data_IF_409583961542
#
_entry.id   IF_409583961542
#
_cell.length_a   1.000
_cell.length_b   1.000
_cell.length_c   1.000
_cell.angle_alpha   90.00
_cell.angle_beta   90.00
_cell.angle_gamma   90.00
#
_symmetry.space_group_name_H-M   'P 1'
#
loop_
_entity.id
_entity.type
_entity.pdbx_description
1 polymer ?
#
# COMPACT_ATOMS: atom_id res chain seq x y z
N UNK A 1 14.28 3.87 -0.77
CA UNK A 1 13.61 3.13 -2.17
C UNK A 1 13.54 4.33 -2.86
N UNK A 2 13.90 4.49 -4.70
CA UNK A 2 13.34 4.83 -5.54
C UNK A 2 11.99 5.08 -5.96
N UNK A 3 10.92 5.66 -5.87
CA UNK A 3 9.59 5.85 -6.29
C UNK A 3 9.47 5.62 -7.61
N UNK A 4 8.28 4.40 -7.98
CA UNK A 4 7.72 4.33 -9.00
C UNK A 4 6.53 5.74 -9.95
N UNK A 5 6.75 6.06 -10.67
CA UNK A 5 6.31 6.71 -11.26
C UNK A 5 4.75 6.61 -11.47
N UNK A 6 3.64 6.76 -10.85
CA UNK A 6 2.47 6.19 -10.81
C UNK A 6 1.55 7.71 -10.74
N UNK A 7 0.67 7.79 -11.51
CA UNK A 7 -0.06 8.68 -11.36
C UNK A 7 -1.02 8.94 -10.04
N UNK A 8 -0.14 10.29 -9.27
CA UNK A 8 -1.14 10.01 -8.06
C UNK A 8 -2.70 10.19 -8.08
N UNK A 9 -3.13 11.10 -9.02
CA UNK A 9 -4.95 11.43 -9.04
C UNK A 9 -5.29 9.66 -8.84
N UNK A 10 -4.90 8.89 -9.58
CA UNK A 10 -5.06 7.22 -10.06
C UNK A 10 -5.78 6.56 -8.60
N UNK A 11 -3.72 7.00 -8.10
CA UNK A 11 -3.99 6.28 -6.61
C UNK A 11 -4.87 7.14 -5.79
N UNK A 12 -4.78 8.13 -5.71
CA UNK A 12 -6.16 8.42 -4.70
C UNK A 12 -7.22 8.45 -4.71
N UNK A 13 -7.46 8.24 -6.15
CA UNK A 13 -9.05 7.50 -6.77
C UNK A 13 -9.16 6.00 -6.65
N UNK A 14 -8.51 5.34 -6.01
CA UNK A 14 -8.14 3.97 -5.86
C UNK A 14 -8.19 3.49 -4.14
N UNK A 15 -7.61 4.47 -3.51
CA UNK A 15 -7.75 4.63 -2.00
C UNK A 15 -8.90 5.00 -1.39
N UNK A 16 -9.91 6.53 -2.62
CA UNK A 16 -11.15 7.17 -1.87
C UNK A 16 -11.94 5.86 -2.35
N UNK A 17 -12.20 5.27 -2.87
CA UNK A 17 -12.75 4.07 -3.68
C UNK A 17 -12.97 3.39 -2.63
N UNK A 18 -11.66 2.07 -1.94
CA UNK A 18 -11.25 1.32 -0.57
C UNK A 18 -11.39 1.94 0.63
N UNK A 19 -11.62 3.14 0.63
CA UNK A 19 -11.75 3.90 2.17
C UNK A 19 -14.19 3.79 2.12
N UNK A 20 -14.59 3.56 0.97
CA UNK A 20 -16.04 3.31 1.40
C UNK A 20 -16.18 1.94 1.22
N UNK A 21 -15.60 1.23 1.15
CA UNK A 21 -15.60 -0.07 1.28
C UNK A 21 -15.18 -1.02 3.03
N UNK A 22 -14.48 0.28 3.51
CA UNK A 22 -14.06 -0.62 4.75
C UNK A 22 -15.42 -0.68 5.72
N UNK A 23 -15.51 -1.79 6.78
CA UNK A 23 -15.97 -1.86 7.95
C UNK A 23 -15.75 -0.31 9.07
N UNK A 24 -16.90 -0.47 9.69
CA UNK A 24 -16.64 0.68 10.97
C UNK A 24 -16.04 -0.56 11.68
N UNK A 25 -15.17 0.65 13.21
CA UNK A 25 -15.18 1.62 12.91
C UNK A 25 -13.61 2.36 11.96
N UNK A 26 -13.35 1.28 11.09
CA UNK A 26 -12.23 1.92 10.21
C UNK A 26 -12.23 2.69 9.18
N UNK A 27 -13.39 3.06 8.83
CA UNK A 27 -13.84 3.79 7.92
C UNK A 27 -13.67 4.96 8.64
N UNK A 28 -14.65 5.69 9.25
CA UNK A 28 -14.73 6.62 10.28
C UNK A 28 -13.55 7.57 10.48
N UNK A 29 -12.45 6.39 11.01
CA UNK A 29 -11.14 6.84 11.81
C UNK A 29 -10.68 7.51 10.07
N UNK A 30 -10.37 6.45 9.07
CA UNK A 30 -9.94 6.72 7.46
C UNK A 30 -10.60 7.70 7.33
N UNK A 31 -11.94 8.01 7.21
CA UNK A 31 -12.27 9.38 6.31
C UNK A 31 -12.19 10.42 7.21
N UNK A 32 -11.91 10.64 8.72
CA UNK A 32 -11.57 11.67 9.22
C UNK A 32 -10.09 12.85 8.57
N UNK A 33 -9.37 11.09 9.08
CA UNK A 33 -7.83 11.41 8.69
C UNK A 33 -7.49 11.83 7.12
N UNK A 34 -8.21 11.35 6.10
CA UNK A 34 -7.91 11.61 5.18
C UNK A 34 -8.70 12.51 4.49
N UNK A 35 -9.18 13.24 5.08
CA UNK A 35 -9.94 14.80 4.95
C UNK A 35 -8.87 15.81 5.27
N UNK A 36 -8.05 15.88 5.97
CA UNK A 36 -6.47 16.45 6.44
C UNK A 36 -5.50 16.26 5.43
N UNK A 37 -5.18 17.40 4.74
CA UNK A 37 -4.68 17.58 3.88
C UNK A 37 -2.80 16.86 3.97
N UNK A 38 -2.56 16.94 5.55
CA UNK A 38 -0.71 16.25 5.62
C UNK A 38 -0.97 15.00 5.73
N UNK A 39 -1.86 14.40 6.17
CA UNK A 39 -2.19 13.07 6.36
C UNK A 39 -2.05 12.35 5.13
N UNK A 40 -3.35 13.09 4.30
CA UNK A 40 -3.46 12.63 2.67
C UNK A 40 -2.17 12.24 2.29
N UNK A 41 -1.45 13.38 1.87
CA UNK A 41 0.03 13.71 1.26
C UNK A 41 0.91 12.47 1.90
N UNK A 42 1.01 12.46 3.49
CA UNK A 42 1.99 11.70 4.36
C UNK A 42 1.62 9.93 3.58
N UNK A 43 0.15 9.70 3.85
CA UNK A 43 -0.02 8.34 3.64
C UNK A 43 0.34 7.81 2.05
N UNK A 44 -0.11 8.95 1.19
CA UNK A 44 0.06 8.50 -0.30
C UNK A 44 1.73 8.67 -0.04
N UNK A 45 2.30 9.52 0.25
CA UNK A 45 4.30 9.35 0.04
C UNK A 45 5.13 8.49 0.44
N UNK A 46 4.67 7.98 1.76
CA UNK A 46 5.31 7.04 2.81
C UNK A 46 4.99 5.74 2.54
N UNK A 47 3.61 5.61 2.44
CA UNK A 47 2.50 4.32 2.63
C UNK A 47 1.75 3.77 0.86
N UNK A 48 1.49 4.48 0.68
CA UNK A 48 0.70 3.97 -0.60
C UNK A 48 1.63 4.26 -1.65
N UNK A 49 2.42 5.21 -2.34
CA UNK A 49 3.45 4.94 -3.43
C UNK A 49 5.06 4.09 -3.19
N UNK A 50 4.95 3.70 -2.41
CA UNK A 50 5.69 2.65 -1.66
C UNK A 50 5.10 1.57 -1.94
N UNK A 51 4.31 0.69 -1.46
CA UNK A 51 3.52 -0.25 -2.28
C UNK A 51 3.43 -0.20 -3.35
N UNK A 52 2.47 0.34 -4.45
CA UNK A 52 2.86 0.38 -5.24
C UNK A 52 4.14 0.13 -6.32
N UNK A 53 4.87 0.83 -5.71
CA UNK A 53 6.25 0.60 -6.28
C UNK A 53 7.10 -0.62 -6.24
N UNK A 54 6.92 -0.98 -4.65
CA UNK A 54 6.99 -2.43 -4.62
C UNK A 54 6.11 -3.63 -5.41
N UNK A 55 4.79 -3.42 -5.77
CA UNK A 55 4.04 -4.21 -6.63
C UNK A 55 4.61 -4.50 -8.39
N UNK A 56 5.07 -2.77 -8.56
CA UNK A 56 5.56 -2.27 -9.87
C UNK A 56 6.17 -2.83 -10.28
N UNK A 57 7.46 -2.63 -9.60
CA UNK A 57 8.90 -3.03 -9.96
C UNK A 57 9.62 -4.31 -8.82
N UNK A 58 8.71 -4.91 -8.08
CA UNK A 58 9.36 -6.30 -7.08
C UNK A 58 9.34 -7.50 -7.47
N UNK A 59 8.08 -7.55 -8.83
CA UNK A 59 7.89 -8.69 -10.16
C UNK A 59 9.18 -8.40 -10.68
N UNK A 60 10.51 -8.22 -10.89
CA UNK A 60 11.26 -7.91 -11.75
C UNK A 60 12.81 -8.04 -10.96
N UNK A 61 12.64 -7.37 -9.45
CA UNK A 61 13.98 -7.88 -8.93
C UNK A 61 14.82 -9.25 -8.82
N UNK A 62 15.38 -9.40 -8.29
CA UNK A 62 16.62 -10.53 -7.75
C UNK A 62 15.93 -10.59 -6.38
N UNK A 63 15.60 -11.70 -5.20
CA UNK A 63 15.44 -12.04 -4.15
C UNK A 63 15.75 -10.97 -2.84
N UNK A 64 17.76 -10.74 -2.97
CA UNK A 64 18.13 -9.60 -2.39
C UNK A 64 17.82 -8.20 -2.63
N UNK A 65 17.24 -7.76 -3.61
CA UNK A 65 16.62 -6.50 -4.01
C UNK A 65 15.40 -6.22 -3.10
N UNK A 66 14.65 -7.21 -3.57
CA UNK A 66 13.37 -6.96 -3.06
C UNK A 66 13.48 -6.91 -1.15
N UNK A 67 14.21 -8.05 -0.57
CA UNK A 67 13.83 -7.89 0.52
C UNK A 67 14.58 -6.76 1.07
N UNK A 68 15.38 -5.95 0.47
CA UNK A 68 15.96 -4.74 0.51
C UNK A 68 15.09 -3.60 0.79
N UNK A 69 14.54 -3.87 -0.20
CA UNK A 69 13.68 -2.75 0.01
C UNK A 69 12.02 -2.52 0.37
N UNK A 70 12.31 -3.79 0.80
CA UNK A 70 10.63 -4.42 1.55
C UNK A 70 10.90 -3.72 2.98
N UNK A 71 12.48 -4.03 3.70
CA UNK A 71 13.10 -3.80 4.88
C UNK A 71 12.84 -1.91 5.09
N UNK A 72 13.88 -1.64 3.47
CA UNK A 72 13.78 -0.14 4.05
C UNK A 72 12.81 0.57 4.01
N UNK A 73 11.59 0.00 3.66
CA UNK A 73 10.28 0.37 3.54
C UNK A 73 9.83 0.20 4.94
N UNK A 74 10.68 1.30 6.23
CA UNK A 74 10.58 1.44 7.11
C UNK A 74 9.08 2.28 7.81
N UNK A 75 8.14 1.76 8.09
CA UNK A 75 6.33 2.70 8.27
C UNK A 75 5.79 1.73 9.52
N UNK A 76 4.94 1.91 9.97
CA UNK A 76 3.88 1.64 10.57
C UNK A 76 2.74 1.82 10.18
N UNK A 77 1.88 0.98 10.70
CA UNK A 77 0.13 1.31 9.71
C UNK A 77 -0.44 1.28 11.07
N UNK A 78 -1.98 1.62 10.95
CA UNK A 78 -3.01 2.00 11.92
C UNK A 78 -3.89 0.67 11.26
N UNK A 79 -4.47 0.38 11.67
CA UNK A 79 -5.23 -1.02 11.03
C UNK A 79 -6.31 -0.45 10.04
N UNK A 80 -7.02 0.58 9.86
CA UNK A 80 -7.72 1.43 9.28
C UNK A 80 -6.87 0.82 7.87
N UNK A 81 -5.68 1.36 8.12
CA UNK A 81 -4.57 1.97 6.93
C UNK A 81 -4.07 0.57 6.23
N UNK A 82 -3.95 -0.70 7.06
CA UNK A 82 -3.64 -1.47 5.83
C UNK A 82 -4.76 -2.44 5.69
N UNK A 83 -5.92 -2.21 5.94
CA UNK A 83 -7.25 -2.46 5.39
C UNK A 83 -7.49 -1.64 4.10
N UNK A 84 -6.92 -0.58 4.26
CA UNK A 84 -7.35 0.02 2.84
C UNK A 84 -6.12 -0.16 1.67
N UNK A 85 -4.99 -0.79 2.34
CA UNK A 85 -3.85 -0.79 1.14
C UNK A 85 -4.03 -2.65 0.84
N UNK A 86 -4.56 -3.58 1.78
CA UNK A 86 -4.61 -5.14 1.39
C UNK A 86 -5.08 -5.51 0.19
N UNK A 87 -6.33 -5.06 -0.36
CA UNK A 87 -7.32 -5.44 -1.77
C UNK A 87 -6.10 -4.86 -2.36
N UNK A 88 -4.88 -3.32 -2.83
CA UNK A 88 -3.91 -3.01 -3.42
C UNK A 88 -2.92 -4.55 -3.80
N UNK A 89 -2.87 -5.69 -2.98
CA UNK A 89 -2.07 -6.45 -2.76
C UNK A 89 -2.68 -7.69 -3.31
N UNK A 90 -4.01 -7.90 -2.72
CA UNK A 90 -4.70 -9.22 -3.23
C UNK A 90 -5.07 -9.25 -4.61
N UNK A 91 -4.60 -7.92 -5.32
CA UNK A 91 -5.14 -7.46 -6.75
C UNK A 91 -6.35 -7.10 -7.20
N UNK A 92 -6.89 -6.18 -6.33
CA UNK A 92 -7.98 -5.75 -6.57
C UNK A 92 -8.19 -4.76 -7.53
N UNK A 93 -8.40 -4.22 -8.89
CA UNK A 93 -8.78 -3.02 -9.55
C UNK A 93 -7.73 -2.87 -10.57
N UNK A 94 -7.07 -1.36 -10.14
CA UNK A 94 -6.27 -0.50 -11.55
C UNK A 94 -5.02 -0.86 -10.97
N UNK A 95 -4.84 -1.56 -9.92
CA UNK A 95 -3.31 -1.94 -9.63
C UNK A 95 -3.32 -3.27 -9.58
N UNK A 96 -4.22 -4.23 -9.54
CA UNK A 96 -3.72 -5.75 -10.41
C UNK A 96 -3.03 -5.53 -11.47
N UNK A 97 -2.82 -4.51 -12.41
CA UNK A 97 -2.10 -4.89 -13.57
C UNK A 97 -0.70 -5.24 -13.15
N UNK A 98 -0.03 -4.24 -11.83
CA UNK A 98 1.06 -3.93 -11.89
C UNK A 98 1.57 -5.50 -11.26
N UNK A 99 0.83 -6.16 -10.87
CA UNK A 99 1.53 -7.11 -9.80
C UNK A 99 1.12 -8.72 -11.16
N UNK A 100 0.99 -8.09 -12.44
CA UNK A 100 1.17 -9.53 -13.15
C UNK A 100 2.20 -10.16 -13.26
N UNK A 101 2.39 -11.73 -12.63
CA UNK A 101 3.42 -12.06 -12.70
C UNK A 101 4.33 -11.82 -11.28
N UNK A 102 3.41 -10.92 -10.27
CA UNK A 102 4.09 -10.97 -9.18
C UNK A 102 4.38 -12.59 -8.69
N UNK A 103 5.53 -12.98 -7.92
CA UNK A 103 5.89 -13.92 -7.41
C UNK A 103 4.69 -14.51 -6.11
N UNK A 104 4.24 -15.11 -5.68
CA UNK A 104 3.24 -15.35 -4.62
C UNK A 104 3.79 -15.41 -3.36
N UNK A 105 5.44 -15.29 -3.44
CA UNK A 105 5.87 -15.42 -1.95
C UNK A 105 5.89 -14.14 -1.47
N UNK A 106 6.07 -13.16 -2.62
CA UNK A 106 6.60 -11.76 -2.10
C UNK A 106 5.01 -10.95 -2.19
N UNK A 107 3.94 -11.00 -2.98
CA UNK A 107 2.81 -10.98 -2.62
C UNK A 107 2.56 -11.37 -0.86
N UNK A 108 2.58 -12.72 -0.23
CA UNK A 108 2.47 -12.69 0.91
C UNK A 108 3.10 -12.13 1.61
N UNK A 109 4.80 -11.78 1.24
CA UNK A 109 5.61 -11.08 2.51
C UNK A 109 5.16 -9.56 2.36
N UNK A 110 4.37 -8.87 1.62
CA UNK A 110 3.60 -7.42 1.72
C UNK A 110 2.53 -7.55 2.50
N UNK A 111 1.89 -8.40 2.24
CA UNK A 111 0.76 -8.99 3.37
C UNK A 111 1.36 -9.05 4.91
N UNK A 112 2.20 -9.79 4.57
CA UNK A 112 2.60 -9.69 6.25
C UNK A 112 3.67 -8.60 7.03
N UNK A 113 3.78 -7.86 6.04
CA UNK A 113 4.74 -6.55 6.18
C UNK A 113 3.11 -5.72 7.06
N UNK A 114 2.06 -5.81 6.18
CA UNK A 114 0.94 -4.85 6.77
C UNK A 114 0.40 -5.47 7.73
N UNK A 115 0.33 -6.89 7.62
CA UNK A 115 -0.06 -7.10 9.30
C UNK A 115 0.58 -7.28 10.68
N UNK A 116 2.23 -6.72 10.33
CA UNK A 116 3.00 -7.20 11.47
C UNK A 116 3.55 -5.90 11.77
N UNK A 117 3.83 -4.81 10.87
CA UNK A 117 4.42 -3.39 11.56
C UNK A 117 3.08 -2.84 11.71
N UNK A 118 2.44 -3.02 12.66
CA UNK A 118 1.23 -2.18 13.33
C UNK A 118 2.10 -0.78 14.10
N UNK A 119 0.97 -0.08 14.17
CA UNK A 119 1.36 0.83 15.35
C UNK A 119 0.87 0.10 16.74
N UNK A 120 1.50 0.36 17.78
CA UNK A 120 1.15 -0.44 18.87
C UNK A 120 -0.29 0.65 19.82
#
# INVERSE_FOLDING_TARGET
>A
MKLYAFPQAALEKAIARRMLALPSPHREWFVDRWSQKPYKKSFIDTKALPLVTLLAKGKTWDQATFDSELAAWDVKFYDAEAEVLRPMVEGDGLIQLMQKNMPPERAQALLDKLARDRHD
#
